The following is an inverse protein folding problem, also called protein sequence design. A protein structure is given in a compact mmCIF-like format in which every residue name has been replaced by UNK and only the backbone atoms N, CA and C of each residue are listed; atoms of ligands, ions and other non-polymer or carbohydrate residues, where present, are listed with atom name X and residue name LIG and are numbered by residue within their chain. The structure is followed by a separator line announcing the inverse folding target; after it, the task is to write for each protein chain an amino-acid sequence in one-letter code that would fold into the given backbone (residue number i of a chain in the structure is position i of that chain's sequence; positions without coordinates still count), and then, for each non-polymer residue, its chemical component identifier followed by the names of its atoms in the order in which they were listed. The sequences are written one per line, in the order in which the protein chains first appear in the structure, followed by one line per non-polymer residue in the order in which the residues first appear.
data_IF_801455140675
#
_entry.id   IF_801455140675
#
_cell.length_a   1.000
_cell.length_b   1.000
_cell.length_c   1.000
_cell.angle_alpha   90.00
_cell.angle_beta   90.00
_cell.angle_gamma   90.00
#
_symmetry.space_group_name_H-M   'P 1'
#
loop_
_entity.id
_entity.type
_entity.pdbx_description
1 polymer ?
#
# COMPACT_ATOMS: atom_id res chain seq x y z
N UNK A 1 -11.32 0.12 -11.84
CA UNK A 1 -10.56 0.04 -10.70
C UNK A 1 -9.52 1.44 -10.90
N UNK A 2 -9.98 2.21 -9.36
CA UNK A 2 -9.67 3.76 -9.79
C UNK A 2 -8.75 3.48 -8.90
N UNK A 3 -7.29 4.13 -9.68
CA UNK A 3 -5.70 3.89 -8.92
C UNK A 3 -6.15 5.93 -8.32
N UNK A 4 -5.82 6.02 -6.98
CA UNK A 4 -5.36 7.14 -6.40
C UNK A 4 -4.06 7.45 -6.36
N UNK A 5 -3.57 8.63 -6.52
CA UNK A 5 -2.06 8.73 -5.90
C UNK A 5 -2.23 9.65 -5.02
N UNK A 6 -1.41 9.16 -4.17
CA UNK A 6 -1.23 10.05 -2.55
C UNK A 6 0.33 11.30 -2.88
N UNK A 7 -0.36 12.42 -3.06
CA UNK A 7 0.43 13.61 -2.93
C UNK A 7 1.88 13.81 -1.60
N UNK A 8 2.48 13.76 -1.93
CA UNK A 8 3.74 14.27 -0.77
C UNK A 8 4.77 15.25 -1.75
N UNK A 9 3.81 15.82 -2.95
CA UNK A 9 5.30 16.97 -3.28
C UNK A 9 4.89 16.66 -4.98
N UNK A 10 4.50 17.88 -5.06
CA UNK A 10 4.00 19.14 -6.61
C UNK A 10 4.95 17.84 -7.84
N UNK A 11 3.48 17.97 -8.88
CA UNK A 11 3.50 17.12 -10.00
C UNK A 11 4.56 17.70 -10.85
N UNK A 12 5.54 17.02 -10.82
CA UNK A 12 6.55 16.61 -12.37
C UNK A 12 5.39 15.96 -13.39
N UNK A 13 4.85 16.78 -14.35
CA UNK A 13 4.48 15.71 -15.52
C UNK A 13 3.97 14.37 -15.04
N UNK A 14 2.34 13.95 -14.90
CA UNK A 14 1.99 12.83 -14.51
C UNK A 14 2.31 12.57 -16.37
N UNK A 15 3.00 11.16 -16.79
CA UNK A 15 2.88 10.27 -17.46
C UNK A 15 1.43 9.86 -17.55
N UNK A 16 0.99 9.70 -18.85
CA UNK A 16 -0.51 9.03 -19.12
C UNK A 16 -1.10 7.66 -18.76
N UNK A 17 0.55 7.11 -18.39
CA UNK A 17 0.52 5.66 -17.98
C UNK A 17 1.79 5.85 -16.56
N UNK A 18 1.31 4.34 -15.71
CA UNK A 18 1.95 4.47 -14.93
C UNK A 18 2.37 3.00 -14.85
N UNK A 19 3.65 2.59 -14.17
CA UNK A 19 4.44 1.21 -14.84
C UNK A 19 3.92 0.36 -13.98
N UNK A 20 3.44 -0.58 -14.39
CA UNK A 20 3.21 -1.66 -13.31
C UNK A 20 4.28 -3.08 -13.25
N UNK A 21 5.13 -3.42 -11.92
CA UNK A 21 6.47 -3.91 -11.73
C UNK A 21 6.05 -5.35 -11.16
N UNK A 22 6.73 -6.24 -11.83
CA UNK A 22 6.93 -7.55 -11.06
C UNK A 22 7.60 -7.56 -9.62
N UNK A 23 7.81 -8.63 -8.68
CA UNK A 23 8.41 -8.60 -7.68
C UNK A 23 10.06 -8.10 -7.78
N UNK A 24 10.43 -9.02 -8.53
CA UNK A 24 11.96 -9.11 -9.08
C UNK A 24 12.24 -7.97 -9.87
N UNK A 25 11.05 -7.38 -10.62
CA UNK A 25 11.46 -5.72 -10.95
C UNK A 25 12.10 -4.97 -9.84
N UNK A 26 10.71 -5.16 -9.09
CA UNK A 26 10.55 -4.18 -7.76
C UNK A 26 12.14 -4.33 -6.84
N UNK A 27 12.28 -5.85 -6.63
CA UNK A 27 13.62 -5.64 -5.79
C UNK A 27 14.76 -4.92 -6.30
N UNK A 28 15.14 -4.55 -7.98
CA UNK A 28 15.94 -4.21 -8.51
C UNK A 28 15.66 -2.42 -8.08
N UNK A 29 14.66 -2.39 -8.56
CA UNK A 29 14.45 -0.43 -8.08
C UNK A 29 14.70 -0.19 -6.65
N UNK A 30 14.20 -1.35 -5.74
CA UNK A 30 14.50 -0.80 -4.38
C UNK A 30 15.67 -0.98 -4.01
N UNK A 31 16.69 -1.90 -3.89
CA UNK A 31 18.01 -2.05 -4.13
C UNK A 31 18.52 -1.03 -4.58
N UNK A 32 18.41 -0.17 -5.83
CA UNK A 32 18.94 0.70 -6.18
C UNK A 32 18.67 2.12 -5.58
N UNK A 33 17.48 2.19 -5.20
CA UNK A 33 16.74 3.86 -4.45
C UNK A 33 17.44 3.38 -3.04
N UNK A 34 17.72 2.41 -2.41
CA UNK A 34 18.27 2.30 -0.82
C UNK A 34 19.82 2.54 -1.11
N UNK A 35 20.34 2.26 -1.89
CA UNK A 35 21.96 2.82 -2.35
C UNK A 35 22.09 4.81 -2.80
N UNK A 36 20.90 5.35 -2.96
CA UNK A 36 20.89 6.46 -3.66
C UNK A 36 20.14 7.26 -2.11
N UNK A 37 19.19 7.28 -1.53
CA UNK A 37 18.41 7.49 -0.70
C UNK A 37 19.07 6.97 0.77
N UNK A 38 19.01 5.60 1.16
CA UNK A 38 19.05 5.22 2.25
C UNK A 38 17.67 4.52 2.73
N UNK A 39 17.70 3.57 2.91
CA UNK A 39 16.39 2.83 3.49
C UNK A 39 15.39 3.86 4.70
N UNK A 40 16.29 4.40 5.68
CA UNK A 40 15.42 5.06 6.88
C UNK A 40 14.69 6.57 5.97
N UNK A 41 15.03 7.18 5.03
CA UNK A 41 14.85 8.20 3.82
C UNK A 41 13.26 7.26 3.14
N UNK A 42 13.54 6.59 2.76
CA UNK A 42 12.77 5.44 1.68
C UNK A 42 11.03 5.15 2.78
N UNK A 43 11.62 4.44 4.02
CA UNK A 43 10.58 4.39 5.02
C UNK A 43 9.98 5.67 5.13
N UNK A 44 10.58 6.84 5.97
CA UNK A 44 9.98 7.68 6.38
C UNK A 44 8.74 8.21 5.21
N UNK A 45 9.57 8.25 3.62
CA UNK A 45 8.23 8.70 2.91
C UNK A 45 7.31 7.86 2.80
N UNK A 46 7.49 6.28 2.88
CA UNK A 46 6.37 5.67 2.89
C UNK A 46 5.51 5.41 4.25
N UNK A 47 5.66 6.13 5.13
CA UNK A 47 5.19 6.41 5.92
C UNK A 47 4.69 8.02 6.16
N UNK A 48 4.57 8.46 5.61
CA UNK A 48 3.90 10.04 5.43
C UNK A 48 3.06 10.08 4.38
N UNK A 49 3.23 9.01 3.21
CA UNK A 49 2.32 8.15 1.89
C UNK A 49 1.22 7.96 2.96
N UNK A 50 1.30 6.77 3.75
CA UNK A 50 0.53 5.71 4.16
C UNK A 50 -0.51 6.88 5.16
N UNK A 51 0.09 7.72 5.78
CA UNK A 51 -0.56 8.20 6.48
C UNK A 51 -1.61 9.36 7.06
N UNK A 52 -1.17 9.86 4.96
CA UNK A 52 -1.91 10.49 3.66
C UNK A 52 -2.97 9.89 3.57
N UNK A 53 -3.09 8.59 3.15
CA UNK A 53 -4.23 7.94 2.93
C UNK A 53 -5.18 7.57 4.60
N UNK A 54 -4.15 6.87 5.36
CA UNK A 54 -4.93 7.21 6.54
C UNK A 54 -5.97 7.89 7.44
N UNK A 55 -5.40 9.87 6.90
CA UNK A 55 -6.38 10.81 7.27
C UNK A 55 -7.57 10.64 6.18
N UNK A 56 -7.68 10.16 4.91
CA UNK A 56 -8.24 10.65 3.90
C UNK A 56 -9.34 9.20 4.16
N UNK A 57 -9.10 8.33 4.56
CA UNK A 57 -10.24 6.75 4.92
C UNK A 57 -10.77 6.77 6.13
N UNK A 58 -9.87 6.74 7.54
CA UNK A 58 -10.50 6.86 8.99
C UNK A 58 -11.61 7.66 9.24
N UNK A 59 -12.49 7.27 9.42
CA UNK A 59 -14.03 7.98 10.14
C UNK A 59 -13.66 7.95 11.47
N UNK A 60 -12.77 7.96 11.73
CA UNK A 60 -12.43 8.28 13.29
C UNK A 60 -10.84 8.21 14.00
N UNK A 61 -9.96 8.13 15.15
CA UNK A 61 -9.11 8.77 14.88
C UNK A 61 -8.22 7.47 15.68
N UNK A 62 -8.78 5.89 16.35
CA UNK A 62 -8.18 5.08 16.44
C UNK A 62 -7.94 3.93 15.63
N UNK A 63 -6.71 4.04 15.25
CA UNK A 63 -5.87 3.33 14.45
C UNK A 63 -5.14 1.50 15.52
N UNK A 64 -5.42 0.66 14.63
CA UNK A 64 -4.69 -0.48 15.33
C UNK A 64 -3.78 -1.16 13.82
N UNK A 65 -2.86 -1.56 14.08
CA UNK A 65 -2.17 -1.79 13.51
C UNK A 65 -1.21 -3.60 13.48
N UNK A 66 -1.01 -3.97 12.61
CA UNK A 66 -0.33 -5.74 12.87
C UNK A 66 0.86 -5.24 12.01
N UNK A 67 2.24 -5.26 12.36
CA UNK A 67 3.62 -5.16 12.18
C UNK A 67 4.21 -6.47 11.93
N UNK A 68 4.21 -6.73 10.72
CA UNK A 68 5.56 -8.10 10.60
C UNK A 68 6.95 -7.61 11.04
N UNK A 69 7.47 -8.76 10.17
CA UNK A 69 8.76 -8.52 10.69
C UNK A 69 9.64 -7.82 9.93
N UNK A 70 9.08 -7.33 8.72
CA UNK A 70 9.51 -7.16 7.81
C UNK A 70 9.55 -5.58 7.27
N UNK A 71 10.00 -5.34 6.20
CA UNK A 71 9.94 -3.90 5.84
C UNK A 71 8.49 -3.08 5.85
N UNK A 72 7.58 -3.92 5.70
CA UNK A 72 6.40 -3.66 5.85
C UNK A 72 5.44 -3.01 7.07
N UNK A 73 6.13 -4.03 8.22
CA UNK A 73 6.01 -4.06 9.52
C UNK A 73 6.76 -1.81 9.95
N UNK A 74 7.66 -2.20 8.98
CA UNK A 74 8.90 -0.65 9.32
C UNK A 74 7.61 0.25 8.95
N UNK A 75 7.19 0.22 7.55
CA UNK A 75 6.31 1.29 6.91
C UNK A 75 4.99 1.56 8.08
N UNK A 76 4.31 0.45 8.58
CA UNK A 76 3.30 0.72 9.54
C UNK A 76 3.97 1.92 10.81
N UNK A 77 5.07 1.15 11.53
CA UNK A 77 5.80 2.40 12.61
C UNK A 77 5.75 3.54 11.62
N UNK A 78 6.48 3.76 10.66
CA UNK A 78 7.04 5.16 10.29
C UNK A 78 5.76 5.79 9.64
N UNK A 79 4.44 5.21 9.52
CA UNK A 79 2.92 6.21 9.53
C UNK A 79 2.66 6.10 10.91
N UNK A 80 2.81 5.31 11.51
CA UNK A 80 2.48 5.58 13.17
C UNK A 80 3.26 6.74 13.66
N UNK A 81 4.37 7.25 13.14
CA UNK A 81 5.55 8.42 13.34
C UNK A 81 4.84 9.55 13.15
N UNK A 82 4.03 9.86 11.79
CA UNK A 82 3.08 10.70 11.44
C UNK A 82 1.77 10.95 12.23
N UNK A 83 1.03 9.77 12.56
CA UNK A 83 -0.61 9.96 12.69
C UNK A 83 -0.29 9.96 14.23
N UNK A 84 0.24 9.50 15.33
CA UNK A 84 0.29 9.59 16.64
C UNK A 84 -0.01 10.85 17.50
N UNK A 85 0.51 12.02 17.21
CA UNK A 85 0.23 13.38 16.95
C UNK A 85 -0.96 13.40 17.38
N UNK A 86 -2.24 12.89 16.20
CA UNK A 86 -3.30 13.56 16.40
C UNK A 86 -4.25 11.99 16.44
N UNK A 87 -3.78 10.60 16.60
CA UNK A 87 -4.47 9.83 16.39
C UNK A 87 -3.94 9.11 17.59
N UNK A 88 -4.78 8.26 18.18
CA UNK A 88 -4.59 7.25 19.07
C UNK A 88 -3.73 5.48 18.22
N UNK A 89 -2.83 5.69 17.98
CA UNK A 89 -1.82 4.57 17.12
C UNK A 89 -1.71 3.05 18.41
N UNK A 90 -2.65 2.20 18.14
CA UNK A 90 -1.69 0.86 18.83
C UNK A 90 -1.20 -0.09 17.51
N UNK A 91 -0.13 -0.64 18.13
CA UNK A 91 0.11 -2.05 17.26
C UNK A 91 0.50 -3.32 17.83
N UNK A 92 0.33 -4.20 17.29
CA UNK A 92 0.63 -5.35 17.77
C UNK A 92 2.31 -6.41 16.43
N UNK A 93 3.58 -5.93 17.21
CA UNK A 93 4.33 -6.45 16.69
C UNK A 93 5.05 -8.05 16.85
N UNK A 94 5.14 -8.37 15.33
CA UNK A 94 5.92 -8.95 15.52
C UNK A 94 7.66 -9.27 15.99
N UNK A 95 7.96 -9.62 16.84
CA UNK A 95 9.49 -9.35 17.71
C UNK A 95 10.06 -10.29 16.42
N UNK A 96 11.77 -9.71 16.19
CA UNK A 96 12.45 -10.05 15.21
C UNK A 96 13.81 -9.96 15.94
N UNK A 97 14.81 -11.02 15.68
CA UNK A 97 16.02 -10.94 16.40
C UNK A 97 17.17 -9.60 15.00
N UNK A 98 16.62 -9.69 13.85
CA UNK A 98 17.18 -8.88 13.03
C UNK A 98 16.12 -7.86 12.26
N UNK A 99 16.72 -6.68 12.25
CA UNK A 99 15.43 -5.90 11.68
C UNK A 99 16.48 -4.74 11.14
N UNK A 100 15.54 -4.34 9.62
CA UNK A 100 16.78 -3.33 8.67
C UNK A 100 17.18 -1.48 9.48
N UNK A 101 17.76 -1.17 9.34
CA UNK A 101 17.89 0.57 10.27
C UNK A 101 16.48 1.50 10.21
N UNK A 102 16.14 1.38 8.76
CA UNK A 102 14.69 2.32 8.25
C UNK A 102 13.69 1.67 9.77
N UNK A 103 13.34 0.38 9.57
CA UNK A 103 12.18 -0.60 10.98
C UNK A 103 12.89 0.35 12.11
N UNK A 104 13.97 0.17 12.86
CA UNK A 104 14.18 0.53 13.59
C UNK A 104 14.10 2.12 14.37
N UNK A 105 14.72 2.76 13.03
CA UNK A 105 13.91 4.44 13.55
C UNK A 105 13.12 4.58 13.06
N UNK A 106 11.95 3.80 12.36
CA UNK A 106 10.54 3.87 12.36
C UNK A 106 9.85 3.72 13.52
N UNK A 107 10.45 2.71 14.00
CA UNK A 107 9.48 1.69 15.59
C UNK A 107 9.91 3.21 16.66
N UNK A 108 11.19 3.60 16.44
CA UNK A 108 11.40 4.61 17.63
C UNK A 108 10.82 5.68 17.50
N UNK A 109 10.72 6.60 16.18
CA UNK A 109 10.05 7.57 15.82
C UNK A 109 8.41 7.20 16.68
N UNK A 110 7.94 6.06 16.17
CA UNK A 110 6.57 6.33 16.31
C UNK A 110 6.06 5.88 17.76
N UNK A 111 6.85 5.33 18.63
CA UNK A 111 6.92 5.49 20.33
C UNK A 111 7.31 6.25 20.67
N UNK A 112 8.34 7.29 20.36
CA UNK A 112 8.44 9.10 20.67
C UNK A 112 7.00 9.95 20.47
N UNK A 113 6.33 9.68 18.60
CA UNK A 113 5.50 10.06 18.53
C UNK A 113 4.07 10.26 19.53
N UNK A 114 4.15 8.51 20.61
CA UNK A 114 3.20 8.47 21.64
C UNK A 114 2.45 7.05 20.88
N UNK A 115 3.26 6.40 19.77
CA UNK A 115 2.39 5.20 19.41
C UNK A 115 2.44 4.23 20.75
N UNK A 116 1.47 3.07 20.56
CA UNK A 116 1.83 2.27 21.73
C UNK A 116 2.21 0.96 21.10
N UNK A 117 3.28 0.16 21.40
CA UNK A 117 3.40 -1.14 20.91
C UNK A 117 3.31 -2.52 21.67
N UNK A 118 2.75 -2.98 21.10
CA UNK A 118 2.47 -4.55 21.72
C UNK A 118 2.76 -5.62 21.21
N UNK A 119 3.23 -6.55 22.16
CA UNK A 119 3.90 -7.96 21.58
C UNK A 119 3.19 -9.33 21.86
N UNK A 120 1.95 -9.09 22.81
CA UNK A 120 1.10 -9.88 22.71
C UNK A 120 0.17 -9.81 22.41
N UNK A 121 -1.07 -10.89 21.48
CA UNK A 121 -2.13 -10.25 21.26
C UNK A 121 -2.96 -11.37 22.64
N UNK A 122 -4.03 -10.46 23.20
CA UNK A 122 -4.74 -11.09 24.36
C UNK A 122 -5.73 -10.77 24.00
N UNK A 123 -6.93 -10.80 25.39
CA UNK A 123 -8.45 -9.91 25.46
C UNK A 123 -8.61 -8.90 24.77
N UNK A 124 -7.34 -8.33 25.57
CA UNK A 124 -7.51 -6.56 25.81
C UNK A 124 -6.57 -6.24 24.72
N UNK A 125 -5.83 -6.79 24.08
CA UNK A 125 -5.61 -6.52 22.16
C UNK A 125 -6.75 -7.05 21.83
N UNK A 126 -7.84 -7.47 21.71
CA UNK A 126 -8.91 -8.08 20.93
C UNK A 126 -10.05 -7.26 20.84
N UNK A 127 -10.02 -6.40 22.19
CA UNK A 127 -10.70 -5.22 22.31
C UNK A 127 -10.57 -4.17 21.83
N UNK A 128 -9.25 -3.73 21.08
CA UNK A 128 -8.58 -2.56 20.99
C UNK A 128 -8.57 -2.72 19.62
N UNK A 129 -8.43 -4.42 19.31
CA UNK A 129 -9.06 -4.54 18.09
C UNK A 129 -10.12 -3.92 17.02
N UNK A 130 -11.12 -4.89 17.69
CA UNK A 130 -12.66 -4.07 17.65
C UNK A 130 -13.29 -2.39 17.76
N UNK A 131 -12.26 -1.99 18.74
CA UNK A 131 -13.11 -0.39 18.51
C UNK A 131 -12.11 0.33 17.97
N UNK A 132 -10.96 0.07 16.79
CA UNK A 132 -10.53 0.82 16.40
C UNK A 132 -10.87 1.04 15.21
N UNK A 133 -10.70 2.48 14.57
CA UNK A 133 -11.55 2.78 13.72
C UNK A 133 -11.50 2.32 11.94
N UNK A 134 -9.90 2.10 11.82
CA UNK A 134 -9.25 1.48 10.73
C UNK A 134 -7.73 0.87 11.45
N UNK A 135 -7.82 -0.16 10.58
CA UNK A 135 -6.97 -1.57 10.86
C UNK A 135 -6.11 -1.41 9.78
N UNK A 136 -4.81 -1.66 10.25
CA UNK A 136 -3.39 -1.25 9.10
C UNK A 136 -2.75 -3.09 8.86
N UNK A 137 -3.13 -3.48 8.00
CA UNK A 137 -1.87 -4.48 7.63
C UNK A 137 -1.14 -4.65 7.07
N UNK A 138 0.20 -4.42 7.75
CA UNK A 138 1.71 -4.12 7.55
C UNK A 138 2.52 -5.56 8.01
N UNK A 139 1.54 -6.64 7.72
CA UNK A 139 2.13 -7.69 8.21
C UNK A 139 3.48 -8.46 7.29
N UNK A 140 3.00 -8.34 5.97
CA UNK A 140 3.56 -9.10 4.80
C UNK A 140 3.81 -8.42 3.59
N UNK A 141 4.24 -7.74 3.02
CA UNK A 141 4.60 -7.22 1.68
C UNK A 141 4.63 -7.87 0.24
N UNK A 142 5.43 -7.10 -0.55
CA UNK A 142 5.89 -8.02 -1.95
C UNK A 142 6.33 -8.87 -1.62
N UNK A 143 7.56 -9.27 -0.56
CA UNK A 143 8.24 -10.16 -0.67
C UNK A 143 7.61 -11.68 0.05
N UNK A 144 6.77 -11.51 0.48
CA UNK A 144 5.91 -12.49 0.99
C UNK A 144 5.77 -13.85 0.41
N UNK A 145 5.85 -15.28 0.48
CA UNK A 145 5.80 -16.39 0.18
C UNK A 145 4.59 -17.24 1.15
N UNK A 146 3.86 -17.83 0.12
CA UNK A 146 2.46 -18.08 -0.11
C UNK A 146 3.20 -20.22 -0.03
N UNK A 147 2.43 -21.19 1.16
CA UNK A 147 1.13 -20.17 2.32
C UNK A 147 1.83 -19.70 3.33
N UNK A 148 0.99 -18.96 3.57
CA UNK A 148 0.93 -18.18 4.72
C UNK A 148 1.06 -19.55 6.11
N UNK A 149 2.30 -18.85 7.08
CA UNK A 149 2.77 -19.49 8.40
C UNK A 149 2.58 -18.80 9.67
N UNK A 150 2.22 -19.49 10.50
CA UNK A 150 1.73 -19.06 11.98
C UNK A 150 3.18 -17.95 12.13
N UNK A 151 2.68 -16.90 13.15
CA UNK A 151 1.64 -16.51 13.69
C UNK A 151 0.60 -15.47 12.68
N UNK A 152 1.23 -15.23 11.70
CA UNK A 152 0.60 -14.35 10.65
C UNK A 152 -0.56 -15.00 9.99
N UNK A 153 -0.64 -16.22 9.87
CA UNK A 153 -2.11 -16.64 9.19
C UNK A 153 -3.16 -16.59 10.46
N UNK A 154 -2.79 -17.10 11.38
CA UNK A 154 -3.02 -17.00 12.65
C UNK A 154 -3.97 -15.26 12.56
N UNK A 155 -3.33 -14.20 12.83
CA UNK A 155 -2.70 -12.96 12.82
C UNK A 155 -4.66 -12.49 11.34
N UNK A 156 -4.24 -12.75 10.46
CA UNK A 156 -5.12 -12.76 9.12
C UNK A 156 -6.63 -13.73 9.42
N UNK A 157 -6.35 -14.59 10.16
CA UNK A 157 -7.79 -15.09 10.33
C UNK A 157 -8.53 -14.25 11.10
N UNK A 158 -8.02 -13.69 12.32
CA UNK A 158 -8.23 -12.56 13.02
C UNK A 158 -9.25 -11.39 12.40
N UNK A 159 -8.98 -11.12 11.05
CA UNK A 159 -8.95 -10.01 10.07
C UNK A 159 -10.23 -10.54 8.95
N UNK A 160 -10.79 -12.10 9.66
CA UNK A 160 -11.86 -12.24 8.28
C UNK A 160 -12.82 -11.49 8.79
N UNK A 161 -13.71 -11.02 7.78
CA UNK A 161 -14.88 -10.28 7.81
C UNK A 161 -14.55 -8.70 8.40
N UNK A 162 -13.05 -8.71 8.78
CA UNK A 162 -13.00 -6.84 8.90
C UNK A 162 -13.35 -6.43 7.91
N UNK A 163 -14.09 -5.60 7.60
CA UNK A 163 -14.14 -4.43 6.25
C UNK A 163 -13.96 -3.02 6.85
N UNK A 164 -12.46 -2.82 7.77
CA UNK A 164 -12.13 -1.86 7.73
C UNK A 164 -10.34 -1.78 7.96
N UNK A 165 -10.19 -2.31 6.77
CA UNK A 165 -8.58 -3.11 6.75
C UNK A 165 -7.75 -2.30 5.44
N UNK A 166 -6.62 -1.62 5.95
CA UNK A 166 -5.96 -0.71 4.79
C UNK A 166 -5.14 -1.53 4.75
N UNK A 167 -4.16 -2.35 3.73
CA UNK A 167 -3.22 -3.01 3.42
C UNK A 167 -2.11 -1.94 2.91
N UNK A 168 -1.10 -2.31 3.72
CA UNK A 168 0.37 -1.43 3.45
C UNK A 168 0.82 -2.17 2.26
N UNK A 169 1.55 -1.85 1.04
CA UNK A 169 2.03 -2.80 0.00
C UNK A 169 1.40 -3.61 -0.90
N UNK A 170 1.08 -4.69 -0.17
CA UNK A 170 -0.16 -5.95 -0.58
C UNK A 170 -0.71 -6.19 0.32
N UNK A 171 -2.04 -6.47 0.07
CA UNK A 171 -3.02 -7.38 1.12
C UNK A 171 -2.23 -8.85 1.43
N UNK A 172 -1.80 -8.94 3.00
CA UNK A 172 -1.37 -10.20 3.16
C UNK A 172 -1.71 -11.34 3.09
N UNK A 173 -1.16 -12.11 2.29
CA UNK A 173 -1.12 -13.39 1.66
C UNK A 173 -2.06 -13.35 0.28
N UNK A 174 -1.34 -11.89 -0.44
CA UNK A 174 -1.20 -12.17 -1.77
C UNK A 174 0.11 -12.41 -2.61
N UNK A 175 -0.18 -13.21 -3.24
CA UNK A 175 1.50 -12.69 -4.01
C UNK A 175 1.41 -11.88 -5.18
N UNK A 176 2.30 -10.95 -4.96
CA UNK A 176 2.52 -9.45 -5.45
C UNK A 176 2.98 -9.85 -6.98
N UNK A 177 3.46 -10.94 -7.85
CA UNK A 177 3.74 -11.10 -9.12
C UNK A 177 2.53 -11.72 -9.74
N UNK A 178 1.90 -12.74 -9.27
CA UNK A 178 1.27 -13.87 -9.53
C UNK A 178 -0.70 -13.13 -9.34
N UNK A 179 -0.55 -12.58 -8.52
CA UNK A 179 -2.10 -13.00 -7.02
C UNK A 179 -2.80 -13.99 -7.34
N UNK A 180 -2.32 -14.85 -7.18
CA UNK A 180 -2.64 -15.97 -6.13
C UNK A 180 -2.66 -15.75 -4.80
N UNK A 181 -3.92 -15.62 -3.92
CA UNK A 181 -4.27 -16.13 -2.80
C UNK A 181 -4.29 -16.94 -1.82
N UNK A 182 -3.79 -16.69 -0.45
CA UNK A 182 -3.92 -17.91 0.57
C UNK A 182 -5.45 -17.60 0.83
N UNK A 183 -5.83 -18.74 1.19
CA UNK A 183 -6.90 -19.06 1.53
C UNK A 183 -7.55 -17.94 2.89
N UNK A 184 -6.45 -17.76 3.81
CA UNK A 184 -6.53 -16.87 5.01
C UNK A 184 -6.15 -15.60 4.66
N UNK A 185 -5.92 -15.25 3.29
CA UNK A 185 -5.29 -13.77 3.28
C UNK A 185 -6.26 -12.79 3.22
N UNK A 186 -5.51 -11.64 3.37
CA UNK A 186 -6.42 -10.51 4.14
C UNK A 186 -7.59 -9.60 3.09
N UNK A 187 -8.57 -9.51 3.49
CA UNK A 187 -9.54 -8.39 2.26
C UNK A 187 -9.18 -7.28 3.15
N UNK A 188 -8.92 -6.31 2.19
CA UNK A 188 -8.25 -4.76 2.69
C UNK A 188 -10.12 -4.00 1.89
N UNK A 189 -10.54 -3.09 2.45
CA UNK A 189 -11.43 -2.24 1.94
C UNK A 189 -10.55 -0.93 1.18
N UNK A 190 -8.95 -0.71 0.96
CA UNK A 190 -8.26 -0.32 0.55
C UNK A 190 -6.59 -0.54 0.30
N UNK A 191 -5.76 -0.95 -0.54
CA UNK A 191 -4.76 -1.30 -0.80
C UNK A 191 -3.60 0.14 -0.82
N UNK A 192 -2.62 0.53 -0.40
CA UNK A 192 -1.56 2.01 -0.58
C UNK A 192 -0.20 0.81 -0.85
N UNK A 193 -0.33 0.88 -2.07
CA UNK A 193 1.19 -0.20 -2.59
C UNK A 193 2.26 1.07 -2.49
N UNK A 194 3.62 0.87 -2.19
CA UNK A 194 4.89 1.12 -2.20
C UNK A 194 5.43 1.31 -3.31
N UNK A 195 5.90 2.98 -3.81
CA UNK A 195 6.69 2.70 -4.73
C UNK A 195 6.54 2.55 -6.80
N UNK A 196 6.14 1.25 -6.72
CA UNK A 196 5.36 1.30 -8.17
C UNK A 196 3.72 0.73 -7.60
N UNK A 197 3.55 -0.10 -8.17
CA UNK A 197 2.08 -1.00 -8.82
C UNK A 197 3.22 -2.14 -9.20
N UNK A 198 1.92 -3.18 -8.56
CA UNK A 198 2.52 -4.76 -8.76
C UNK A 198 1.79 -5.54 -9.16
N UNK A 199 1.90 -6.49 -10.08
CA UNK A 199 1.18 -6.96 -11.71
C UNK A 199 0.41 -7.96 -10.41
N UNK A 200 0.77 -8.44 -9.08
CA UNK A 200 -0.51 -9.36 -8.97
C UNK A 200 -1.39 -8.51 -8.58
N UNK A 201 -1.56 -7.34 -7.95
CA UNK A 201 -2.46 -6.31 -7.77
C UNK A 201 -3.90 -6.13 -8.27
N UNK A 202 -3.80 -6.47 -9.83
CA UNK A 202 -4.55 -6.59 -10.96
C UNK A 202 -5.13 -8.14 -11.40
N UNK A 203 -4.19 -9.06 -11.00
CA UNK A 203 -5.61 -10.49 -11.13
C UNK A 203 -6.24 -10.54 -10.70
N UNK A 204 -6.97 -11.36 -11.48
CA UNK A 204 -8.44 -11.96 -11.01
C UNK A 204 -8.70 -12.52 -10.03
N UNK A 205 -8.03 -13.12 -9.46
CA UNK A 205 -7.79 -13.57 -7.87
C UNK A 205 -7.76 -13.31 -6.66
N UNK A 206 -6.93 -11.93 -7.24
CA UNK A 206 -6.11 -11.09 -5.95
C UNK A 206 -7.71 -9.44 -5.96
N UNK A 207 -8.45 -9.57 -6.83
CA UNK A 207 -9.04 -8.30 -7.14
C UNK A 207 -10.19 -8.30 -5.91
N UNK A 208 -10.88 -9.09 -5.57
CA UNK A 208 -11.74 -9.40 -4.84
C UNK A 208 -11.12 -8.72 -3.02
N UNK A 209 -10.13 -8.50 -2.57
CA UNK A 209 -9.12 -8.71 -1.35
C UNK A 209 -8.33 -7.44 -1.87
N UNK A 210 -7.84 -6.51 -2.84
CA UNK A 210 -7.34 -4.92 -2.58
C UNK A 210 -8.20 -3.92 -2.44
N UNK A 211 -9.42 -3.83 -2.86
CA UNK A 211 -10.52 -3.27 -2.52
C UNK A 211 -9.53 -1.42 -3.59
N UNK A 212 -9.66 -0.61 -2.87
CA UNK A 212 -9.50 0.74 -3.58
C UNK A 212 -7.85 1.05 -3.60
N UNK A 213 -6.92 1.07 -4.42
CA UNK A 213 -5.75 1.15 -4.42
C UNK A 213 -5.32 2.72 -5.03
N UNK A 214 -4.62 2.70 -3.86
CA UNK A 214 -3.16 3.61 -3.84
C UNK A 214 -1.94 3.49 -3.96
N UNK A 215 -1.51 4.83 -4.88
CA UNK A 215 0.19 4.61 -5.12
C UNK A 215 0.61 5.42 -4.50
N UNK A 216 1.63 5.11 -3.72
CA UNK A 216 2.62 5.83 -2.86
C UNK A 216 4.17 6.24 -3.14
N UNK A 217 4.16 6.76 -4.13
CA UNK A 217 5.39 7.13 -4.61
C UNK A 217 6.01 7.99 -3.86
N UNK A 218 7.49 7.13 -3.27
CA UNK A 218 8.52 7.36 -2.47
C UNK A 218 9.53 7.83 -3.18
N UNK A 219 9.65 8.48 -4.53
CA UNK A 219 10.59 9.35 -5.31
C UNK A 219 11.81 8.31 -5.69
N UNK A 220 11.96 6.88 -5.61
CA UNK A 220 12.81 6.01 -6.33
C UNK A 220 12.74 5.30 -7.24
N UNK A 221 12.15 5.77 -8.13
CA UNK A 221 11.79 5.34 -9.65
C UNK A 221 12.52 6.16 -10.38
N UNK A 222 13.49 5.81 -11.08
CA UNK A 222 14.18 6.82 -12.15
C UNK A 222 13.02 5.91 -13.75
N UNK A 223 13.53 6.85 -14.70
CA UNK A 223 12.53 6.32 -15.98
C UNK A 223 13.12 5.02 -16.56
N UNK A 224 13.89 4.85 -16.44
CA UNK A 224 14.37 3.46 -16.87
C UNK A 224 13.75 2.23 -16.30
N UNK A 225 13.12 2.25 -15.34
CA UNK A 225 12.51 0.93 -14.02
C UNK A 225 11.22 1.28 -15.10
N UNK A 226 10.86 2.63 -15.18
CA UNK A 226 9.31 2.82 -16.05
C UNK A 226 9.61 2.26 -17.76
N UNK A 227 10.54 2.20 -18.02
CA UNK A 227 10.84 1.93 -19.22
C UNK A 227 11.23 0.48 -19.93
N UNK A 228 11.53 -0.47 -18.72
CA UNK A 228 11.75 -2.02 -18.60
C UNK A 228 10.12 -2.61 -18.66
N UNK A 229 8.98 -1.87 -17.89
CA UNK A 229 8.21 -2.54 -17.62
C UNK A 229 6.98 -2.60 -18.94
N UNK A 230 6.81 -3.95 -19.11
CA UNK A 230 6.52 -4.40 -20.21
C UNK A 230 4.62 -4.30 -19.94
N UNK A 231 4.10 -3.61 -18.54
CA UNK A 231 2.50 -3.43 -18.08
C UNK A 231 2.64 -2.49 -17.85
N UNK A 232 1.78 -1.31 -17.85
CA UNK A 232 1.46 -0.08 -18.28
C UNK A 232 0.11 0.19 -17.87
N UNK A 233 -0.64 0.88 -16.47
CA UNK A 233 -1.87 1.16 -16.35
C UNK A 233 -2.08 2.63 -16.89
N UNK A 234 -2.99 3.22 -17.20
CA UNK A 234 -3.42 4.70 -17.70
C UNK A 234 -3.88 5.06 -16.42
N UNK A 235 -3.54 6.22 -15.94
CA UNK A 235 -4.04 6.91 -14.92
C UNK A 235 -5.28 7.95 -15.32
N UNK A 236 -5.87 8.44 -14.49
CA UNK A 236 -6.95 9.08 -14.47
C UNK A 236 -6.83 10.11 -15.34
N UNK A 237 -5.49 10.65 -14.46
CA UNK A 237 -4.88 12.28 -15.52
C UNK A 237 -4.56 11.59 -17.14
N UNK A 238 -3.88 10.76 -17.45
CA UNK A 238 -3.68 10.29 -18.69
C UNK A 238 -4.96 9.97 -19.08
N UNK A 239 -6.07 9.41 -18.84
CA UNK A 239 -7.02 9.26 -19.38
C UNK A 239 -7.88 10.16 -19.95
N UNK A 240 -8.20 11.22 -19.02
CA UNK A 240 -8.86 12.62 -19.12
C UNK A 240 -8.00 13.61 -20.62
N UNK A 241 -6.79 13.40 -20.38
CA UNK A 241 -5.73 13.99 -21.72
C UNK A 241 -6.36 13.43 -23.04
N UNK A 242 -5.97 12.15 -22.62
CA UNK A 242 -7.02 11.27 -24.37
C UNK A 242 -8.73 11.49 -24.38
N UNK A 243 -8.79 11.85 -23.94
CA UNK A 243 -10.17 12.56 -24.33
C UNK A 243 -10.67 13.75 -24.81
N UNK A 244 -11.14 13.50 -26.29
CA UNK A 244 -10.87 14.80 -27.30
C UNK A 244 -11.97 15.73 -26.46
N UNK A 245 -11.33 17.08 -26.41
CA UNK A 245 -11.92 18.36 -26.00
C UNK A 245 -13.23 18.47 -27.14
N UNK A 246 -14.57 18.42 -26.86
CA UNK A 246 -15.91 18.65 -27.38
C UNK A 246 -15.16 19.78 -27.99
N UNK A 247 -15.49 20.32 -28.99
CA UNK A 247 -15.50 21.60 -29.83
C UNK A 247 -16.80 22.09 -29.55
N UNK A 248 -17.06 23.30 -29.30
CA UNK A 248 -18.67 24.06 -28.85
C UNK A 248 -19.22 23.44 -29.90
N UNK A 249 -19.05 23.96 -30.71
CA UNK A 249 -20.05 24.07 -31.92
C UNK A 249 -20.16 22.50 -32.50
N UNK A 250 -19.49 21.44 -32.57
CA UNK A 250 -19.35 20.05 -33.05
C UNK A 250 -21.17 19.78 -32.69
N UNK A 251 -21.19 18.83 -33.73
CA UNK A 251 -22.40 17.88 -33.77
C UNK A 251 -22.35 16.70 -32.86
N UNK A 252 -22.79 16.15 -32.57
CA UNK A 252 -22.26 14.53 -32.01
C UNK A 252 -21.70 13.46 -33.03
N UNK A 253 -21.97 13.81 -33.85
CA UNK A 253 -20.89 12.88 -35.06
C UNK A 253 -19.62 13.42 -35.60
N UNK A 254 -19.35 15.02 -35.12
CA UNK A 254 -17.86 15.34 -35.17
C UNK A 254 -17.23 14.86 -34.00
N UNK A 255 -18.13 14.49 -32.69
CA UNK A 255 -16.99 13.71 -31.28
C UNK A 255 -16.53 12.00 -31.58
N UNK A 256 -17.00 11.71 -33.01
CA UNK A 256 -16.72 10.77 -33.33
C UNK A 256 -17.46 9.33 -32.91
N UNK A 257 -17.44 8.44 -33.21
CA UNK A 257 -18.25 7.30 -32.57
C UNK A 257 -17.08 5.66 -31.73
N UNK A 258 -17.80 5.41 -30.58
CA UNK A 258 -16.46 5.02 -29.61
C UNK A 258 -16.80 3.04 -29.98
N UNK A 259 -15.68 2.55 -30.77
CA UNK A 259 -15.78 1.17 -30.72
C UNK A 259 -15.36 0.67 -29.45
N UNK A 260 -16.67 0.12 -29.31
CA UNK A 260 -16.53 -1.12 -27.15
C UNK A 260 -16.37 -2.43 -28.12
N UNK A 261 -15.40 -2.99 -27.86
CA UNK A 261 -15.16 -4.57 -27.81
C UNK A 261 -14.89 -4.88 -26.56
N UNK A 262 -15.91 -5.82 -26.44
CA UNK A 262 -16.73 -6.19 -25.00
C UNK A 262 -16.57 -7.98 -25.09
N UNK A 263 -15.61 -8.65 -24.56
CA UNK A 263 -15.59 -10.33 -24.15
C UNK A 263 -15.74 -10.49 -22.73
#
# INVERSE_FOLDING_TARGET
MTIEATRPVAPASWNAYTSVLTVDQMRVADARAVGHDGDVELMRRAGAGIAAVVRTLAPGNRIFGFAGPGNNGGDLFAAFAELAPAFTCVAIEMSVPHTSAGRKAARLRAVSAGATILSVFDDGTAALLQDADLVLDGMLGSGSQLPLRPPIAEWCRRLQGCRKVLAIDVPTGIDATTGAADPAAVSALATVTIGALKTGLFAESARPRVGKLWLCEIGSFENSDRETSAVRTLTVDGAAAQVPLRQPEGDKRAAGAPLVIAG
#
